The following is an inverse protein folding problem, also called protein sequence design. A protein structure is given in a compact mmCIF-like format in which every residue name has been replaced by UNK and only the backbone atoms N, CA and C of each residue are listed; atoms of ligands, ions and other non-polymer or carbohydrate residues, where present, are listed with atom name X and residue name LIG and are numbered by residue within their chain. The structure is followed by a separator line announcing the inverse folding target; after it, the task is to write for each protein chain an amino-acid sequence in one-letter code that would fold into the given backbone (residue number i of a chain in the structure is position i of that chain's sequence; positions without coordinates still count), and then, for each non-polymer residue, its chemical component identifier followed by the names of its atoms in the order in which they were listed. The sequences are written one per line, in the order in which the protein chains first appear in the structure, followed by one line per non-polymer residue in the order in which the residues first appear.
data_IF_933028606717
#
_entry.id   IF_933028606717
#
_cell.length_a   1.000
_cell.length_b   1.000
_cell.length_c   1.000
_cell.angle_alpha   90.00
_cell.angle_beta   90.00
_cell.angle_gamma   90.00
#
_symmetry.space_group_name_H-M   'P 1'
#
loop_
_entity.id
_entity.type
_entity.pdbx_description
1 polymer ?
#
# COMPACT_ATOMS: atom_id res chain seq x y z
N UNK A 1 -9.89 -16.66 7.60
CA UNK A 1 -10.61 -17.16 8.97
C UNK A 1 -9.15 -16.62 10.22
N UNK A 2 -10.06 -16.86 11.28
CA UNK A 2 -9.39 -15.88 12.60
C UNK A 2 -8.49 -17.02 12.92
N UNK A 3 -6.94 -16.62 12.69
CA UNK A 3 -5.65 -17.31 13.27
C UNK A 3 -5.15 -17.54 14.63
N UNK A 4 -5.93 -16.76 15.53
CA UNK A 4 -5.65 -16.91 17.08
C UNK A 4 -7.17 -16.53 17.35
N UNK A 5 -7.88 -17.68 17.39
CA UNK A 5 -8.65 -17.41 18.55
C UNK A 5 -8.80 -17.20 19.76
N UNK A 6 -7.58 -17.54 20.43
CA UNK A 6 -7.94 -17.76 21.69
C UNK A 6 -6.87 -16.50 22.61
N UNK A 7 -6.84 -15.78 21.40
CA UNK A 7 -5.86 -14.71 21.86
C UNK A 7 -6.44 -13.25 22.90
N UNK A 8 -6.26 -13.28 24.29
CA UNK A 8 -6.58 -13.04 25.19
C UNK A 8 -7.00 -11.43 24.93
N UNK A 9 -8.02 -10.13 25.09
CA UNK A 9 -8.57 -9.45 24.74
C UNK A 9 -8.67 -8.47 26.02
N UNK A 10 -8.98 -7.15 26.02
CA UNK A 10 -8.89 -6.31 27.52
C UNK A 10 -10.11 -6.36 28.00
N UNK A 11 -11.25 -6.62 27.64
CA UNK A 11 -12.29 -6.79 28.61
C UNK A 11 -12.42 -8.55 28.97
N UNK A 12 -11.00 -9.33 29.14
CA UNK A 12 -10.96 -10.42 29.86
C UNK A 12 -11.68 -11.72 29.20
N UNK A 13 -12.36 -11.62 28.09
CA UNK A 13 -12.68 -12.48 27.01
C UNK A 13 -11.50 -12.81 25.58
N UNK A 14 -11.62 -13.80 25.13
CA UNK A 14 -10.92 -14.24 24.01
C UNK A 14 -11.54 -13.63 22.71
N UNK A 15 -10.93 -13.32 21.91
CA UNK A 15 -11.16 -12.78 20.24
C UNK A 15 -11.81 -13.37 20.02
N UNK A 16 -12.36 -14.78 19.76
CA UNK A 16 -13.16 -15.72 19.20
C UNK A 16 -14.41 -15.55 19.86
N UNK A 17 -14.37 -15.96 21.37
CA UNK A 17 -15.75 -15.12 22.36
C UNK A 17 -16.52 -13.57 22.02
N UNK A 18 -15.69 -13.10 21.67
CA UNK A 18 -16.09 -11.63 21.12
C UNK A 18 -16.88 -11.35 19.94
N UNK A 19 -16.72 -12.30 19.39
CA UNK A 19 -16.87 -12.30 17.17
C UNK A 19 -17.41 -13.25 16.82
N UNK A 20 -17.78 -14.55 17.42
CA UNK A 20 -18.59 -15.78 16.88
C UNK A 20 -20.10 -15.28 16.45
N UNK A 21 -20.84 -14.82 17.26
CA UNK A 21 -21.88 -13.96 16.95
C UNK A 21 -22.39 -13.25 15.99
N UNK A 22 -21.59 -12.48 15.73
CA UNK A 22 -21.50 -10.96 14.86
C UNK A 22 -22.17 -11.00 13.67
N UNK A 23 -23.38 -10.78 13.07
CA UNK A 23 -23.86 -10.58 12.09
C UNK A 23 -23.58 -9.73 11.32
N UNK A 24 -23.59 -10.30 9.90
CA UNK A 24 -23.25 -9.49 8.69
C UNK A 24 -23.98 -9.05 7.97
N UNK A 25 -24.56 -8.03 8.02
CA UNK A 25 -25.59 -6.81 7.94
C UNK A 25 -25.62 -6.46 6.54
N UNK A 26 -24.26 -6.84 5.45
CA UNK A 26 -24.43 -5.83 4.60
C UNK A 26 -23.50 -6.70 3.84
N UNK A 27 -23.51 -7.30 3.18
CA UNK A 27 -22.25 -8.47 2.05
C UNK A 27 -21.86 -7.56 0.78
N UNK A 28 -22.62 -6.18 0.48
CA UNK A 28 -21.74 -5.30 -0.42
C UNK A 28 -20.54 -4.53 0.09
N UNK A 29 -21.16 -4.19 1.47
CA UNK A 29 -19.74 -3.68 2.16
C UNK A 29 -18.86 -4.43 2.83
N UNK A 30 -19.13 -5.41 3.24
CA UNK A 30 -18.22 -6.46 4.31
C UNK A 30 -17.94 -7.70 3.42
N UNK A 31 -17.45 -8.14 2.13
CA UNK A 31 -17.49 -8.95 0.96
C UNK A 31 -17.73 -10.41 1.48
N UNK A 32 -17.94 -11.17 1.46
CA UNK A 32 -17.56 -12.56 1.35
C UNK A 32 -16.50 -12.78 1.33
N UNK A 33 -15.52 -14.45 1.85
CA UNK A 33 -14.89 -14.95 1.10
C UNK A 33 -14.95 -15.49 -0.23
N UNK A 34 -15.94 -16.08 -0.62
CA UNK A 34 -15.86 -16.59 -1.94
C UNK A 34 -15.80 -15.14 -2.97
N UNK A 35 -16.32 -14.03 -2.81
CA UNK A 35 -16.15 -13.16 -3.43
C UNK A 35 -15.83 -11.74 -3.08
N UNK A 36 -14.68 -11.65 -2.67
CA UNK A 36 -13.25 -11.05 -2.25
C UNK A 36 -13.50 -9.89 -3.35
N UNK A 37 -12.97 -8.66 -3.29
CA UNK A 37 -12.37 -7.56 -3.84
C UNK A 37 -11.63 -7.58 -4.87
N UNK A 38 -9.94 -8.49 -4.25
CA UNK A 38 -9.08 -8.98 -4.70
C UNK A 38 -8.94 -10.28 -4.34
N UNK A 39 -8.38 -11.01 -4.98
CA UNK A 39 -8.20 -12.27 -4.23
C UNK A 39 -6.44 -12.25 -3.33
N UNK A 40 -5.74 -11.22 -3.76
CA UNK A 40 -4.66 -10.96 -2.49
C UNK A 40 -4.35 -9.49 -2.26
N UNK A 41 -5.02 -9.49 -1.36
CA UNK A 41 -5.26 -7.82 -0.82
C UNK A 41 -4.23 -7.50 0.28
N UNK A 42 -3.42 -7.97 0.49
CA UNK A 42 -2.59 -8.51 1.13
C UNK A 42 -1.24 -6.75 0.87
N UNK A 43 -0.70 -6.48 1.82
CA UNK A 43 0.41 -5.77 1.58
C UNK A 43 1.62 -6.43 1.02
N UNK A 44 2.07 -5.60 0.14
CA UNK A 44 3.25 -6.62 -0.51
C UNK A 44 4.65 -5.60 -0.21
N UNK A 45 5.77 -6.78 0.31
CA UNK A 45 6.91 -6.31 0.56
C UNK A 45 7.54 -6.23 -0.55
N UNK A 46 7.97 -5.34 -1.17
CA UNK A 46 9.22 -5.60 -2.15
C UNK A 46 10.34 -5.54 -1.47
N UNK A 47 11.34 -6.00 -2.30
CA UNK A 47 12.87 -6.43 -1.94
C UNK A 47 13.91 -6.05 -3.67
N UNK A 48 14.93 -5.46 -3.52
CA UNK A 48 16.39 -5.60 -4.76
C UNK A 48 17.18 -4.26 -3.93
N UNK A 49 17.96 -4.15 -4.86
CA UNK A 49 19.22 -2.90 -5.05
C UNK A 49 18.94 -1.96 -4.47
N UNK A 50 17.30 -1.46 -4.81
CA UNK A 50 16.80 0.28 -4.89
C UNK A 50 15.91 -0.02 -3.14
N UNK A 51 15.86 -1.18 -2.85
CA UNK A 51 14.87 -1.41 -1.61
C UNK A 51 15.67 -2.38 -0.79
N UNK A 52 16.86 -2.07 -0.23
CA UNK A 52 17.94 -3.78 0.61
C UNK A 52 17.27 -3.96 1.26
N UNK A 53 16.25 -2.82 2.35
CA UNK A 53 16.02 -3.11 3.44
C UNK A 53 13.98 -3.26 3.15
N UNK A 54 13.29 -3.26 2.16
CA UNK A 54 12.03 -3.88 1.87
C UNK A 54 11.55 -1.98 1.56
N UNK A 55 10.79 -2.24 0.87
CA UNK A 55 9.67 -1.27 0.74
C UNK A 55 8.32 -2.20 0.59
N UNK A 56 7.01 -1.58 0.82
CA UNK A 56 5.63 -1.55 0.83
C UNK A 56 5.07 -1.48 -0.43
N UNK A 57 4.43 -2.04 -0.77
CA UNK A 57 2.94 -1.44 -1.83
C UNK A 57 1.46 -1.83 -1.50
N UNK A 58 0.94 -1.40 -1.87
CA UNK A 58 -0.63 -1.79 -1.45
C UNK A 58 -1.22 -2.28 -2.94
N UNK A 59 -1.77 -3.46 -3.31
CA UNK A 59 -1.86 -4.13 -4.33
C UNK A 59 -3.39 -4.05 -4.54
N UNK A 60 -4.11 -4.11 -3.72
CA UNK A 60 -5.54 -4.00 -3.29
C UNK A 60 -6.01 -2.54 -4.25
N UNK A 61 -5.39 -1.43 -4.54
CA UNK A 61 -5.46 0.07 -5.04
C UNK A 61 -4.69 -0.10 -6.55
N UNK A 62 -3.97 -0.96 -6.90
CA UNK A 62 -2.96 -0.83 -7.89
C UNK A 62 -3.31 -1.69 -9.25
N UNK A 63 -3.47 -0.99 -10.63
CA UNK A 63 -3.34 -1.19 -11.63
C UNK A 63 -2.54 -2.55 -12.21
N UNK A 64 -3.58 -3.61 -12.46
CA UNK A 64 -2.97 -5.09 -12.15
C UNK A 64 -1.98 -5.14 -13.30
N UNK A 65 -1.96 -4.23 -14.51
CA UNK A 65 -1.37 -4.53 -15.65
C UNK A 65 0.01 -3.77 -15.46
N UNK A 66 0.17 -3.12 -13.71
CA UNK A 66 1.41 -2.48 -13.31
C UNK A 66 2.36 -2.95 -12.66
N UNK A 67 1.71 -4.05 -12.14
CA UNK A 67 2.27 -5.04 -11.36
C UNK A 67 3.81 -5.74 -11.43
N UNK A 68 4.02 -5.76 -13.00
CA UNK A 68 4.86 -6.11 -13.23
C UNK A 68 5.40 -5.31 -14.49
N UNK A 69 6.07 -4.06 -14.28
CA UNK A 69 6.57 -3.09 -14.89
C UNK A 69 8.05 -2.40 -15.13
N UNK A 70 8.51 -1.86 -16.28
CA UNK A 70 9.93 -1.56 -16.31
C UNK A 70 9.37 -0.14 -17.00
N UNK A 71 10.11 0.99 -16.01
CA UNK A 71 9.86 2.51 -17.23
C UNK A 71 11.63 2.63 -16.69
N UNK A 72 11.44 4.59 -17.59
CA UNK A 72 12.68 5.26 -17.00
C UNK A 72 12.69 6.23 -16.19
N UNK A 73 13.28 6.09 -14.87
CA UNK A 73 12.89 7.09 -13.80
C UNK A 73 13.24 8.33 -14.16
N UNK A 74 12.09 9.05 -13.85
CA UNK A 74 11.47 10.56 -14.01
C UNK A 74 11.79 10.89 -12.35
N UNK A 75 13.04 11.95 -11.64
CA UNK A 75 13.81 11.64 -10.18
C UNK A 75 13.32 12.92 -9.85
N UNK A 76 12.50 13.26 -9.02
CA UNK A 76 12.17 14.41 -8.14
C UNK A 76 13.70 14.15 -6.64
N UNK A 77 14.30 15.55 -6.31
CA UNK A 77 15.00 15.31 -5.40
C UNK A 77 14.99 15.57 -4.09
N UNK A 78 13.52 16.56 -4.03
CA UNK A 78 12.78 16.35 -2.59
C UNK A 78 11.56 16.68 -3.30
N UNK A 79 10.61 17.25 -2.17
CA UNK A 79 8.91 17.92 -2.63
C UNK A 79 8.83 18.79 -2.80
N UNK A 80 10.09 20.11 -2.84
CA UNK A 80 9.76 21.19 -3.19
C UNK A 80 9.84 21.18 -5.13
N UNK A 81 10.74 20.14 -4.73
CA UNK A 81 11.34 20.14 -6.97
C UNK A 81 10.10 19.04 -7.49
N UNK A 82 9.33 18.38 -6.79
CA UNK A 82 8.35 17.86 -7.58
C UNK A 82 7.35 18.74 -7.14
N UNK A 83 7.12 19.63 -6.53
CA UNK A 83 6.07 20.56 -6.99
C UNK A 83 6.14 21.83 -7.84
N UNK A 84 7.07 21.97 -7.98
CA UNK A 84 8.12 22.85 -9.23
C UNK A 84 8.27 22.45 -10.41
N UNK A 85 7.86 20.98 -10.52
CA UNK A 85 7.92 20.45 -12.22
C UNK A 85 7.14 19.82 -12.32
N UNK A 86 6.14 19.13 -11.68
CA UNK A 86 5.01 18.08 -11.82
C UNK A 86 3.94 18.82 -13.24
N UNK A 87 3.79 20.27 -12.09
CA UNK A 87 3.01 20.48 -13.06
C UNK A 87 3.29 21.23 -15.00
N UNK A 88 4.73 21.24 -14.96
CA UNK A 88 5.30 21.88 -15.90
C UNK A 88 5.09 21.38 -17.73
N UNK A 89 4.12 21.74 -18.32
CA UNK A 89 3.40 21.01 -19.70
C UNK A 89 5.12 20.66 -20.28
N UNK A 90 6.43 21.17 -20.24
CA UNK A 90 7.47 20.75 -21.05
C UNK A 90 8.67 19.86 -19.97
N UNK A 91 7.42 19.40 -19.00
CA UNK A 91 8.23 18.14 -18.51
C UNK A 91 8.66 17.14 -19.21
N UNK A 92 9.77 16.46 -19.29
CA UNK A 92 9.81 14.95 -20.28
C UNK A 92 9.57 13.56 -18.91
N UNK A 93 8.51 13.66 -19.65
CA UNK A 93 7.86 12.61 -18.77
C UNK A 93 6.62 12.05 -19.92
N UNK A 94 6.48 10.41 -19.52
CA UNK A 94 5.70 9.99 -20.72
C UNK A 94 4.88 8.81 -19.82
N UNK A 95 3.61 8.30 -19.98
CA UNK A 95 2.94 7.36 -19.37
C UNK A 95 3.72 5.86 -18.64
N UNK A 96 5.02 5.27 -19.35
CA UNK A 96 5.25 4.33 -19.30
C UNK A 96 7.12 4.92 -18.62
N UNK A 97 7.40 5.93 -17.56
CA UNK A 97 8.16 6.32 -16.89
C UNK A 97 7.65 6.05 -15.52
N UNK A 98 8.75 6.29 -14.10
CA UNK A 98 8.55 5.45 -13.08
C UNK A 98 9.09 6.77 -12.32
N UNK A 99 8.10 7.48 -11.93
CA UNK A 99 8.58 8.56 -10.90
C UNK A 99 9.04 8.36 -9.54
N UNK A 100 10.16 8.71 -9.27
CA UNK A 100 11.13 8.56 -7.66
C UNK A 100 11.63 10.25 -7.42
N UNK A 101 10.89 10.21 -6.10
CA UNK A 101 10.69 11.10 -5.23
C UNK A 101 11.80 11.02 -4.19
N UNK A 102 13.16 11.80 -3.65
CA UNK A 102 13.96 11.10 -2.70
C UNK A 102 13.33 12.11 -1.55
N UNK A 103 14.49 12.15 -0.66
CA UNK A 103 14.48 12.89 0.92
C UNK A 103 13.29 12.77 1.37
N UNK A 104 12.16 12.34 1.03
CA UNK A 104 10.98 12.02 2.01
C UNK A 104 10.84 11.06 2.94
N UNK A 105 11.61 10.58 3.01
CA UNK A 105 11.86 9.47 4.44
C UNK A 105 12.01 9.99 6.24
N UNK A 106 11.99 9.57 7.15
CA UNK A 106 11.70 9.93 8.22
C UNK A 106 12.73 11.11 8.69
N UNK A 107 14.14 11.26 8.78
CA UNK A 107 14.82 11.79 8.08
C UNK A 107 15.19 12.87 7.20
N UNK A 108 15.07 12.45 5.87
CA UNK A 108 14.73 13.44 4.83
C UNK A 108 13.80 14.61 5.15
N UNK A 109 12.54 14.27 4.88
CA UNK A 109 11.44 15.36 5.11
C UNK A 109 11.18 15.89 6.36
N UNK A 110 11.87 15.22 7.53
CA UNK A 110 11.45 14.88 9.27
C UNK A 110 10.12 14.60 9.24
N UNK A 111 9.63 13.25 9.61
CA UNK A 111 8.56 12.53 10.26
C UNK A 111 7.38 11.95 9.18
N UNK A 112 8.14 11.54 7.98
CA UNK A 112 8.00 10.67 6.77
C UNK A 112 6.56 11.36 6.40
N UNK A 113 5.88 12.06 5.30
CA UNK A 113 4.78 12.78 5.35
C UNK A 113 4.52 11.81 3.71
#
# INVERSE_FOLDING_TARGET
RLPFKDALTVNGKTLWENVQDAPLYNDEVIRPLDNPLTADGGICVVRGNLAPNGAVLKPSAATAELMQHRGRAVVFEDFDDYKARINDPDLDVEANDILVMKHCGPRGYHGMA
#
